data_IF_521680233223
#
_entry.id   IF_521680233223
#
_cell.length_a   1.000
_cell.length_b   1.000
_cell.length_c   1.000
_cell.angle_alpha   90.00
_cell.angle_beta   90.00
_cell.angle_gamma   90.00
#
_symmetry.space_group_name_H-M   'P 1'
#
loop_
_entity.id
_entity.type
_entity.pdbx_description
1 polymer ?
#
# COMPACT_ATOMS: atom_id res chain seq x y z
N UNK A 1 9.76 -4.92 -11.74
CA UNK A 1 9.38 -5.19 -10.74
C UNK A 1 8.70 -6.62 -10.86
N UNK A 2 9.49 -8.07 -10.49
CA UNK A 2 8.86 -8.92 -10.88
C UNK A 2 7.12 -9.10 -10.50
N UNK A 3 6.29 -9.12 -11.22
CA UNK A 3 4.81 -9.57 -11.37
C UNK A 3 4.24 -10.12 -10.55
N UNK A 4 4.97 -10.80 -10.08
CA UNK A 4 4.45 -11.97 -8.90
C UNK A 4 4.66 -10.89 -7.24
N UNK A 5 5.38 -10.71 -7.28
CA UNK A 5 5.78 -9.74 -6.00
C UNK A 5 4.74 -8.85 -5.84
N UNK A 6 4.20 -8.61 -6.96
CA UNK A 6 2.19 -7.36 -6.86
C UNK A 6 1.52 -8.27 -6.15
N UNK A 7 1.15 -9.33 -6.99
CA UNK A 7 0.46 -10.37 -6.03
C UNK A 7 0.55 -11.01 -5.26
N UNK A 8 1.83 -11.39 -4.22
CA UNK A 8 2.32 -11.57 -3.15
C UNK A 8 2.02 -10.42 -2.29
N UNK A 9 1.98 -9.10 -2.42
CA UNK A 9 1.79 -8.32 -1.40
C UNK A 9 0.08 -8.03 -1.47
N UNK A 10 -0.84 -8.22 -2.82
CA UNK A 10 -2.39 -8.33 -2.50
C UNK A 10 -2.56 -9.76 -1.80
N UNK A 11 -2.02 -10.84 -1.84
CA UNK A 11 -2.11 -11.49 -0.77
C UNK A 11 -2.13 -11.43 0.45
N UNK A 12 -0.99 -10.72 0.89
CA UNK A 12 -1.04 -10.49 2.08
C UNK A 12 -1.77 -9.32 2.70
N UNK A 13 -1.99 -8.78 1.97
CA UNK A 13 -2.89 -6.96 2.65
C UNK A 13 -4.33 -8.00 2.37
N UNK A 14 -4.83 -9.02 1.85
CA UNK A 14 -6.00 -9.57 2.17
C UNK A 14 -5.94 -10.07 3.14
N UNK A 15 -5.31 -11.40 3.95
CA UNK A 15 -4.85 -12.03 4.83
C UNK A 15 -4.78 -11.11 6.34
N UNK A 16 -3.80 -9.82 6.20
CA UNK A 16 -4.12 -8.86 7.47
C UNK A 16 -5.91 -8.18 7.34
N UNK A 17 -6.54 -7.70 5.98
CA UNK A 17 -7.64 -7.47 6.51
C UNK A 17 -8.49 -8.15 6.99
N UNK A 18 -8.53 -9.59 6.57
CA UNK A 18 -9.14 -10.81 7.36
C UNK A 18 -8.58 -10.91 8.42
N UNK A 19 -7.59 -10.69 8.92
CA UNK A 19 -6.90 -11.21 10.09
C UNK A 19 -7.77 -10.13 11.19
N UNK A 20 -7.25 -8.65 11.04
CA UNK A 20 -8.56 -7.53 11.20
C UNK A 20 -10.03 -7.83 11.60
N UNK A 21 -10.50 -8.08 10.79
CA UNK A 21 -12.26 -8.58 10.52
C UNK A 21 -12.48 -9.49 11.32
N UNK A 22 -11.32 -10.83 11.65
CA UNK A 22 -11.23 -11.86 12.55
C UNK A 22 -11.27 -11.68 13.96
N UNK A 23 -10.29 -10.52 14.00
CA UNK A 23 -10.00 -10.09 15.70
C UNK A 23 -11.40 -9.12 15.84
N UNK A 24 -11.41 -8.23 15.39
CA UNK A 24 -12.06 -6.97 15.47
C UNK A 24 -13.57 -7.19 15.46
N UNK A 25 -13.70 -7.96 14.76
CA UNK A 25 -15.37 -8.45 14.23
C UNK A 25 -15.78 -7.29 12.84
N UNK A 26 -17.20 -7.39 12.99
CA UNK A 26 -17.82 -6.35 12.08
C UNK A 26 -18.23 -5.35 12.78
N UNK A 27 -17.81 -4.65 14.03
CA UNK A 27 -18.23 -3.80 15.17
C UNK A 27 -16.97 -2.68 14.57
N UNK A 28 -15.96 -2.73 13.86
CA UNK A 28 -14.94 -1.91 13.37
C UNK A 28 -15.52 -0.85 12.21
N UNK A 29 -16.62 -1.47 11.68
CA UNK A 29 -17.33 -0.56 10.31
C UNK A 29 -18.50 0.14 10.87
N UNK A 30 -18.13 0.62 12.20
CA UNK A 30 -19.30 1.66 12.62
C UNK A 30 -19.42 3.22 12.52
N UNK A 31 -18.84 3.45 11.16
CA UNK A 31 -18.65 4.85 10.80
C UNK A 31 -17.93 4.45 9.21
N UNK A 32 -18.27 5.45 8.46
CA UNK A 32 -18.74 5.59 6.30
C UNK A 32 -16.66 5.79 6.53
N UNK A 33 -16.01 6.33 7.15
CA UNK A 33 -14.62 6.55 6.94
C UNK A 33 -14.00 5.05 7.29
N UNK A 34 -14.38 4.61 8.07
CA UNK A 34 -13.67 2.84 8.53
C UNK A 34 -14.13 1.88 7.03
N UNK A 35 -15.43 2.23 6.42
CA UNK A 35 -15.58 1.56 5.73
C UNK A 35 -14.84 1.37 4.38
N UNK A 36 -15.25 2.90 4.34
CA UNK A 36 -14.32 3.22 2.72
C UNK A 36 -12.49 3.12 2.75
N UNK A 37 -11.82 3.58 4.00
CA UNK A 37 -10.56 2.89 4.41
C UNK A 37 -10.32 1.74 4.47
N UNK A 38 -11.56 0.47 4.96
CA UNK A 38 -11.31 -1.12 4.54
C UNK A 38 -11.40 -1.15 3.64
N UNK A 39 -12.80 -0.98 2.86
CA UNK A 39 -13.12 -1.02 1.80
C UNK A 39 -11.74 -0.86 0.17
N UNK A 40 -11.16 0.24 0.56
CA UNK A 40 -10.20 0.94 -0.35
C UNK A 40 -9.08 0.39 -0.13
N UNK A 41 -8.50 -0.41 1.50
CA UNK A 41 -7.80 -1.20 1.46
C UNK A 41 -7.71 -2.68 0.64
N UNK A 42 -8.62 -3.45 0.57
CA UNK A 42 -8.91 -4.46 -0.10
C UNK A 42 -9.49 -4.18 -1.74
N UNK A 43 -9.49 -3.20 -2.03
CA UNK A 43 -9.43 -3.08 -3.51
C UNK A 43 -8.65 -2.59 -3.66
N UNK A 44 -7.78 -1.81 -3.27
CA UNK A 44 -6.27 -2.08 -3.52
C UNK A 44 -5.25 -3.51 -3.45
N UNK A 45 -5.71 -4.42 -2.31
CA UNK A 45 -5.10 -5.71 -2.50
C UNK A 45 -5.57 -6.34 -3.67
N UNK A 46 -7.09 -6.47 -4.08
CA UNK A 46 -7.56 -6.50 -5.51
C UNK A 46 -6.79 -6.42 -6.54
N UNK A 47 -6.50 -5.17 -6.79
CA UNK A 47 -6.17 -4.54 -8.13
C UNK A 47 -4.24 -4.99 -8.10
N UNK A 48 -3.46 -5.47 -7.00
CA UNK A 48 -2.81 -5.94 -6.95
C UNK A 48 -2.62 -7.67 -7.52
N UNK A 49 -2.91 -8.48 -6.43
CA UNK A 49 -3.65 -9.50 -7.37
C UNK A 49 -3.59 -9.58 -8.45
N UNK A 50 -4.96 -8.84 -8.96
CA UNK A 50 -5.12 -9.39 -10.57
C UNK A 50 -4.39 -8.91 -11.53
N UNK A 51 -3.18 -7.51 -11.01
CA UNK A 51 -2.14 -7.05 -11.52
C UNK A 51 -0.78 -7.97 -12.28
N UNK A 52 -1.45 -8.99 -11.09
CA UNK A 52 -0.44 -9.82 -10.83
C UNK A 52 -0.22 -10.63 -11.79
N UNK A 53 -1.09 -11.19 -11.79
CA UNK A 53 -2.01 -12.32 -12.29
C UNK A 53 -2.04 -12.37 -14.09
N UNK A 54 -2.61 -10.87 -14.41
CA UNK A 54 -3.08 -11.11 -15.91
C UNK A 54 -2.74 -9.91 -16.41
N UNK A 55 -2.34 -10.12 -17.88
CA UNK A 55 -1.56 -9.02 -18.38
C UNK A 55 -2.64 -7.82 -19.03
N UNK A 56 -3.58 -7.82 -19.43
CA UNK A 56 -4.65 -6.85 -18.83
C UNK A 56 -6.21 -7.59 -18.83
N UNK A 57 -6.86 -6.68 -18.17
CA UNK A 57 -8.28 -6.90 -17.91
C UNK A 57 -9.24 -6.05 -19.30
N UNK A 58 -10.13 -6.61 -19.48
CA UNK A 58 -11.15 -5.96 -20.46
C UNK A 58 -12.11 -5.47 -19.86
N UNK A 59 -12.37 -3.98 -20.02
CA UNK A 59 -13.49 -3.67 -19.25
C UNK A 59 -14.24 -2.63 -20.47
N UNK A 60 -15.70 -3.24 -20.63
CA UNK A 60 -16.02 -2.95 -21.94
C UNK A 60 -15.39 -3.35 -23.36
N UNK A 61 -15.24 -1.80 -23.90
CA UNK A 61 -14.08 -2.02 -25.16
C UNK A 61 -13.09 -1.60 -24.84
N UNK A 62 -12.28 -1.40 -23.77
CA UNK A 62 -10.98 -0.67 -23.37
C UNK A 62 -10.47 -1.86 -22.85
N UNK A 63 -8.89 -2.42 -23.27
CA UNK A 63 -7.74 -3.15 -22.42
C UNK A 63 -7.10 -2.47 -21.42
N UNK A 64 -7.81 -2.79 -20.09
CA UNK A 64 -6.52 -2.22 -18.91
C UNK A 64 -5.15 -2.51 -18.65
N UNK A 65 -4.11 -2.39 -18.73
CA UNK A 65 -2.90 -3.31 -18.61
C UNK A 65 -2.22 -3.50 -17.29
N UNK A 66 -1.66 -4.75 -16.72
CA UNK A 66 -1.35 -5.20 -15.83
C UNK A 66 -0.89 -3.77 -14.71
N UNK A 67 0.18 -2.82 -15.35
CA UNK A 67 0.89 -1.78 -14.34
C UNK A 67 -0.40 -0.59 -14.26
N UNK A 68 -1.15 -0.31 -15.38
CA UNK A 68 -2.52 0.65 -14.62
C UNK A 68 -2.78 0.17 -13.55
N UNK A 69 -3.49 -1.29 -13.59
CA UNK A 69 -3.94 -2.19 -12.16
C UNK A 69 -2.81 -1.91 -11.44
N UNK A 70 -1.57 -2.20 -11.26
CA UNK A 70 -0.76 -2.08 -10.12
C UNK A 70 -0.46 -0.62 -9.55
N UNK A 71 -0.66 0.08 -10.29
CA UNK A 71 -0.11 1.52 -10.83
C UNK A 71 -0.99 2.27 -9.43
N UNK A 72 -2.26 2.38 -10.31
CA UNK A 72 -3.76 2.23 -9.09
C UNK A 72 -3.92 1.94 -8.17
N UNK A 73 -3.44 0.24 -7.69
CA UNK A 73 -3.23 -0.03 -6.30
C UNK A 73 -2.83 1.00 -5.50
N UNK A 74 -1.32 0.98 -5.67
CA UNK A 74 -0.76 1.83 -4.86
C UNK A 74 -1.16 3.21 -4.55
N UNK A 75 -1.74 3.77 -5.39
CA UNK A 75 -2.23 5.43 -5.66
C UNK A 75 -3.56 5.05 -4.32
N UNK A 76 -4.34 4.23 -4.19
CA UNK A 76 -5.32 3.85 -3.56
C UNK A 76 -4.60 3.11 -2.35
N UNK A 77 -3.50 2.66 -2.44
CA UNK A 77 -3.23 1.90 -0.86
C UNK A 77 -2.93 3.49 -0.20
N UNK A 78 -2.25 4.34 -0.51
CA UNK A 78 -1.25 5.70 -0.57
C UNK A 78 -2.42 6.17 0.31
N UNK A 79 -3.99 6.92 -0.57
CA UNK A 79 -4.70 7.57 -0.08
C UNK A 79 -5.23 6.63 1.47
N UNK A 80 -5.56 5.62 1.31
CA UNK A 80 -5.97 5.00 2.72
C UNK A 80 -5.41 4.79 3.89
N UNK A 81 -3.98 4.96 3.16
CA UNK A 81 -3.79 4.62 4.85
C UNK A 81 -2.96 5.73 5.31
N UNK A 82 -2.51 6.85 4.80
CA UNK A 82 -2.36 8.45 4.97
C UNK A 82 -3.50 8.54 6.05
N UNK A 83 -5.26 8.56 5.12
CA UNK A 83 -6.40 8.94 5.56
C UNK A 83 -6.49 8.32 7.34
N UNK A 84 -6.08 6.99 6.72
CA UNK A 84 -6.49 6.09 8.45
C UNK A 84 -5.58 6.78 9.34
N UNK A 85 -4.12 6.80 8.88
CA UNK A 85 -3.25 7.43 9.79
C UNK A 85 -3.81 9.28 10.35
N UNK A 86 -4.06 9.99 9.48
CA UNK A 86 -4.58 11.19 9.74
C UNK A 86 -6.10 11.30 10.81
N UNK A 87 -6.79 9.88 10.04
CA UNK A 87 -7.58 10.19 11.37
C UNK A 87 -7.44 9.37 12.85
N UNK A 88 -6.37 8.42 12.65
CA UNK A 88 -5.92 7.88 14.16
C UNK A 88 -5.72 9.41 14.90
N UNK A 89 -4.64 10.27 14.34
CA UNK A 89 -4.37 11.27 14.81
C UNK A 89 -5.10 12.00 15.15
N UNK A 90 -6.75 12.43 14.59
CA UNK A 90 -7.76 12.84 14.78
C UNK A 90 -8.44 12.27 16.11
N UNK A 91 -8.44 11.52 16.79
CA UNK A 91 -9.23 11.13 17.17
C UNK A 91 -7.95 10.54 18.46
N UNK A 92 -7.03 10.05 18.85
CA UNK A 92 -6.04 9.83 19.86
C UNK A 92 -5.48 11.37 20.28
N UNK A 93 -5.22 12.54 19.50
CA UNK A 93 -4.86 13.81 19.83
C UNK A 93 -3.51 13.68 20.33
N UNK A 94 -2.85 12.94 20.26
CA UNK A 94 -1.46 12.82 20.96
C UNK A 94 -0.46 12.80 19.79
N UNK A 95 0.71 13.64 20.61
CA UNK A 95 1.91 13.99 18.92
C UNK A 95 3.04 12.92 18.47
N UNK A 96 2.60 11.71 19.12
CA UNK A 96 2.83 10.45 18.34
C UNK A 96 1.98 10.19 17.02
N UNK A 97 0.55 9.85 17.25
CA UNK A 97 -0.03 10.03 16.28
C UNK A 97 -0.12 10.90 15.38
N UNK A 98 0.45 12.22 15.30
CA UNK A 98 0.52 13.05 14.64
C UNK A 98 1.89 12.97 13.82
N UNK A 99 2.87 12.51 14.52
CA UNK A 99 4.21 12.40 13.60
C UNK A 99 3.90 10.83 13.02
N UNK A 100 3.14 9.85 13.50
CA UNK A 100 2.95 8.77 12.63
C UNK A 100 2.29 9.30 11.12
N UNK A 101 0.96 10.24 11.52
CA UNK A 101 0.48 10.96 10.23
C UNK A 101 1.13 11.83 9.43
N UNK A 102 1.89 12.81 9.73
CA UNK A 102 3.25 13.33 9.06
C UNK A 102 4.08 12.14 8.43
N UNK A 103 4.61 11.15 8.83
CA UNK A 103 5.05 10.38 8.21
C UNK A 103 4.74 9.40 6.74
N UNK A 104 3.41 8.76 7.46
CA UNK A 104 2.17 8.43 6.94
C UNK A 104 1.76 9.29 5.00
N UNK A 105 2.41 10.67 5.47
CA UNK A 105 1.97 11.68 4.19
C UNK A 105 2.85 11.71 3.64
N UNK A 106 4.40 11.78 4.19
CA UNK A 106 5.26 11.04 3.13
C UNK A 106 5.34 10.45 2.21
N UNK A 107 5.00 9.10 3.36
CA UNK A 107 5.81 7.27 2.64
C UNK A 107 4.25 8.00 1.90
N UNK A 108 3.08 8.01 1.51
CA UNK A 108 2.02 7.86 1.07
C UNK A 108 2.17 8.61 -0.29
N UNK A 109 2.67 9.89 0.01
CA UNK A 109 3.04 10.35 -1.48
C UNK A 109 3.69 10.00 -2.26
N UNK A 110 5.18 9.47 -1.79
CA UNK A 110 6.33 8.58 -2.44
C UNK A 110 5.36 7.67 -2.86
N UNK A 111 4.70 6.78 -2.60
CA UNK A 111 3.90 5.67 -3.31
C UNK A 111 3.15 6.20 -3.88
N UNK A 112 2.17 6.75 -3.93
CA UNK A 112 1.18 7.84 -5.03
C UNK A 112 2.22 7.98 -6.38
N UNK A 113 2.72 8.77 -6.06
CA UNK A 113 4.02 9.00 -7.10
C UNK A 113 4.70 7.76 -7.22
N UNK A 114 5.23 6.84 -7.29
CA UNK A 114 5.39 5.55 -7.91
C UNK A 114 4.46 4.61 -8.55
N UNK A 115 3.22 4.71 -7.85
CA UNK A 115 1.58 4.25 -8.45
C UNK A 115 1.16 4.82 -9.78
N UNK A 116 1.36 6.30 -9.66
CA UNK A 116 1.09 7.11 -10.98
C UNK A 116 2.23 6.72 -11.80
N UNK A 117 3.71 6.75 -11.81
CA UNK A 117 4.74 6.19 -12.61
C UNK A 117 4.60 5.15 -13.08
N UNK A 118 4.61 3.97 -12.17
CA UNK A 118 4.23 2.29 -12.45
C UNK A 118 2.61 2.52 -13.89
N UNK A 119 1.87 3.02 -13.27
CA UNK A 119 0.42 2.97 -14.04
C UNK A 119 0.60 3.77 -15.38
N UNK A 120 1.32 4.96 -15.83
CA UNK A 120 1.92 5.44 -16.84
C UNK A 120 3.08 4.75 -17.84
N UNK A 121 3.65 3.60 -17.29
CA UNK A 121 4.64 2.94 -17.61
C UNK A 121 6.34 3.97 -17.80
N UNK A 122 6.21 4.76 -16.65
CA UNK A 122 7.38 5.66 -16.89
C UNK A 122 8.57 5.09 -16.79
N UNK A 123 9.79 5.90 -17.68
CA UNK A 123 11.08 5.15 -18.13
C UNK A 123 12.24 5.48 -16.58
N UNK A 124 11.33 6.16 -15.80
CA UNK A 124 11.89 6.28 -14.30
C UNK A 124 11.86 5.22 -13.04
N UNK A 125 10.35 4.36 -13.77
CA UNK A 125 10.41 3.29 -12.91
C UNK A 125 10.95 1.78 -14.23
N UNK A 126 12.33 1.45 -13.98
CA UNK A 126 12.80 0.65 -14.75
C UNK A 126 11.95 -0.61 -13.85
N UNK A 127 11.57 -1.39 -14.70
CA UNK A 127 10.18 -2.13 -14.65
C UNK A 127 11.44 -3.69 -15.11
N UNK A 128 12.64 -3.55 -14.53
CA UNK A 128 13.86 -4.35 -14.98
C UNK A 128 12.88 -6.28 -15.12
N UNK A 129 13.60 -6.71 -15.97
CA UNK A 129 13.01 -8.70 -15.95
C UNK A 129 14.10 -8.84 -14.58
N UNK A 130 14.65 -8.28 -14.54
CA UNK A 130 16.16 -9.30 -13.59
C UNK A 130 16.45 -8.18 -12.38
N UNK A 131 16.01 -7.55 -11.79
CA UNK A 131 16.48 -6.84 -10.67
C UNK A 131 18.18 -6.94 -9.95
N UNK A 132 18.62 -6.16 -9.81
CA UNK A 132 19.95 -6.42 -9.18
C UNK A 132 20.02 -7.13 -7.64
N UNK A 133 20.13 -8.42 -7.91
CA UNK A 133 19.93 -9.07 -5.75
C UNK A 133 21.02 -8.42 -5.07
N UNK A 134 21.72 -7.27 -5.48
CA UNK A 134 22.19 -6.34 -4.54
C UNK A 134 21.68 -5.07 -4.46
N UNK A 135 20.68 -4.70 -5.41
CA UNK A 135 19.99 -3.61 -4.51
C UNK A 135 18.21 -4.23 -4.29
N UNK A 136 18.18 -5.40 -4.47
CA UNK A 136 16.78 -5.76 -3.32
C UNK A 136 17.23 -5.89 -2.02
N UNK A 137 18.58 -6.50 -1.56
CA UNK A 137 19.19 -6.61 -0.54
C UNK A 137 19.52 -4.86 0.32
N UNK A 138 19.68 -4.62 -0.57
CA UNK A 138 20.09 -2.56 -0.06
C UNK A 138 18.26 -2.09 0.43
N UNK A 139 17.46 -2.25 -0.41
CA UNK A 139 16.00 -1.65 -0.13
C UNK A 139 15.73 -2.66 1.37
N UNK A 140 15.56 -3.86 1.09
CA UNK A 140 15.13 -4.74 2.42
C UNK A 140 16.02 -4.42 3.61
N UNK A 141 17.18 -4.36 3.28
CA UNK A 141 18.32 -3.75 5.10
C UNK A 141 17.80 -2.19 5.45
N UNK A 142 17.62 -1.35 4.16
CA UNK A 142 16.77 0.00 4.62
C UNK A 142 15.22 -0.04 5.01
N UNK A 143 14.55 -1.16 4.60
CA UNK A 143 13.24 -0.79 5.24
C UNK A 143 13.20 -1.44 6.76
N UNK A 144 14.16 -2.54 7.12
CA UNK A 144 14.56 -3.05 8.25
C UNK A 144 14.27 -2.33 9.11
N UNK A 145 15.71 -1.49 8.74
CA UNK A 145 16.58 -0.73 9.47
C UNK A 145 15.48 0.73 10.07
N UNK A 146 14.89 1.33 9.32
CA UNK A 146 13.79 1.98 9.13
C UNK A 146 12.35 1.73 9.95
N UNK A 147 12.17 0.59 9.56
CA UNK A 147 11.17 -0.03 10.74
C UNK A 147 11.63 -0.34 12.23
N UNK A 148 13.15 -0.81 12.39
CA UNK A 148 13.37 -1.10 13.32
C UNK A 148 13.35 0.44 14.11
N UNK A 149 14.10 1.43 13.77
CA UNK A 149 14.39 2.70 14.31
C UNK A 149 13.05 3.22 14.53
N UNK A 150 12.31 2.89 13.45
CA UNK A 150 10.20 3.70 14.23
C UNK A 150 10.19 2.81 14.70
N UNK A 151 10.32 1.70 15.04
CA UNK A 151 9.64 0.92 16.40
C UNK A 151 10.28 1.53 17.89
N UNK A 152 11.71 1.00 17.77
CA UNK A 152 12.57 1.97 18.79
C UNK A 152 11.99 3.02 19.37
N UNK A 153 11.75 3.63 18.45
CA UNK A 153 11.31 5.60 18.85
C UNK A 153 9.81 5.45 19.28
N UNK A 154 8.69 5.00 19.22
CA UNK A 154 7.37 4.27 19.82
C UNK A 154 7.54 3.70 21.05
N UNK A 155 8.90 2.86 21.40
CA UNK A 155 8.72 2.09 22.75
C UNK A 155 9.19 3.39 23.48
N UNK A 156 9.37 4.53 23.21
CA UNK A 156 10.51 5.25 24.34
C UNK A 156 9.20 6.66 24.19
N UNK A 157 8.60 6.67 23.54
CA UNK A 157 7.54 8.06 24.19
C UNK A 157 6.13 7.19 24.78
#
# INVERSE_FOLDING_TARGET
MKRRLASLLGIVMLGLAGAYLAVFGLTVLTGPLAVVALGGFVLSAILMVVGGLVDSVTLGSRSVPWNALVGTADVVLAAVVTLSAVRSALVAGDGGSWLFAAAMAVGGTSLAWFGVQTARDSRHVDLEATPSSRRLVAITLLVAVSFGIGLYAAIRL
#
